data_IF_628210531321
#
_entry.id   IF_628210531321
#
_cell.length_a   1.000
_cell.length_b   1.000
_cell.length_c   1.000
_cell.angle_alpha   90.00
_cell.angle_beta   90.00
_cell.angle_gamma   90.00
#
_symmetry.space_group_name_H-M   'P 1'
#
loop_
_entity.id
_entity.type
_entity.pdbx_description
1 polymer ?
#
# COMPACT_ATOMS: atom_id res chain seq x y z
N UNK A 1 4.23 -1.22 2.83
CA UNK A 1 5.61 0.14 2.63
C UNK A 1 6.00 0.09 1.98
N UNK A 2 5.52 0.84 0.33
CA UNK A 2 5.80 0.17 -0.54
C UNK A 2 7.92 -0.11 -1.38
N UNK A 3 8.10 -1.70 -1.73
CA UNK A 3 9.53 -1.62 -1.53
C UNK A 3 10.26 -0.75 -2.55
N UNK A 4 11.11 -0.85 -1.54
CA UNK A 4 12.75 0.63 -2.37
C UNK A 4 12.87 -0.17 -4.06
N UNK A 5 12.66 -1.32 -4.41
CA UNK A 5 12.82 -1.58 -5.85
C UNK A 5 11.40 -1.00 -6.69
N UNK A 6 10.07 -1.72 -5.70
CA UNK A 6 9.39 -0.42 -6.84
C UNK A 6 8.97 0.48 -7.60
N UNK A 7 9.43 1.50 -6.10
CA UNK A 7 9.85 3.16 -6.58
C UNK A 7 10.66 3.30 -7.08
N UNK A 8 11.65 2.70 -7.27
CA UNK A 8 12.96 3.31 -8.50
C UNK A 8 12.44 2.97 -9.77
N UNK A 9 11.99 1.79 -9.63
CA UNK A 9 11.31 1.38 -11.21
C UNK A 9 10.25 2.15 -11.86
N UNK A 10 9.51 2.81 -11.20
CA UNK A 10 8.37 3.49 -11.16
C UNK A 10 8.93 4.89 -11.34
N UNK A 11 9.98 5.74 -10.81
CA UNK A 11 10.85 6.51 -10.96
C UNK A 11 11.28 6.84 -11.78
N UNK A 12 11.79 5.79 -12.51
CA UNK A 12 11.93 5.12 -14.13
C UNK A 12 11.32 5.83 -15.06
N UNK A 13 10.43 4.82 -14.90
CA UNK A 13 9.17 5.13 -15.77
C UNK A 13 8.37 6.32 -15.94
N UNK A 14 8.36 7.05 -14.80
CA UNK A 14 8.18 8.34 -14.75
C UNK A 14 9.27 9.54 -15.41
N UNK A 15 10.09 9.21 -15.03
CA UNK A 15 11.33 9.86 -16.12
C UNK A 15 11.13 9.49 -17.63
N UNK A 16 10.88 8.12 -18.21
CA UNK A 16 10.72 8.11 -19.56
C UNK A 16 9.15 8.60 -19.88
N UNK A 17 8.66 9.36 -19.00
CA UNK A 17 7.18 9.76 -19.56
C UNK A 17 5.75 8.68 -19.74
N UNK A 18 6.51 7.94 -19.00
CA UNK A 18 5.04 6.58 -18.65
C UNK A 18 4.00 6.78 -18.37
N UNK A 19 3.12 6.33 -18.79
CA UNK A 19 1.80 7.06 -17.77
C UNK A 19 1.62 6.56 -16.62
N UNK A 20 0.68 6.80 -15.64
CA UNK A 20 0.74 6.32 -14.20
C UNK A 20 0.50 5.00 -14.20
N UNK A 21 -0.47 4.92 -15.17
CA UNK A 21 -0.47 2.93 -15.14
C UNK A 21 0.10 2.15 -15.09
N UNK A 22 1.48 2.52 -16.16
CA UNK A 22 2.55 2.29 -16.55
C UNK A 22 3.70 1.91 -15.02
N UNK A 23 3.72 3.28 -14.60
CA UNK A 23 4.19 3.34 -13.56
C UNK A 23 3.83 2.60 -12.29
N UNK A 24 2.59 2.20 -11.90
CA UNK A 24 2.10 1.33 -11.03
C UNK A 24 2.20 -0.13 -10.95
N UNK A 25 2.14 -0.30 -12.20
CA UNK A 25 2.65 -1.97 -13.13
C UNK A 25 4.00 -2.27 -12.28
N UNK A 26 4.83 -1.36 -11.42
CA UNK A 26 5.53 -2.21 -11.11
C UNK A 26 5.61 -2.48 -9.82
N UNK A 27 4.55 -2.20 -9.02
CA UNK A 27 4.24 -2.22 -7.77
C UNK A 27 3.43 -3.44 -7.93
N UNK A 28 2.49 -3.86 -8.92
CA UNK A 28 1.71 -5.06 -8.86
C UNK A 28 2.65 -6.12 -9.52
N UNK A 29 3.90 -5.76 -10.14
CA UNK A 29 4.71 -7.13 -10.62
C UNK A 29 5.58 -7.23 -9.29
N UNK A 30 5.75 -6.44 -8.82
CA UNK A 30 6.74 -6.59 -7.01
C UNK A 30 5.90 -7.55 -6.59
N UNK A 31 4.41 -7.22 -6.13
CA UNK A 31 3.77 -8.07 -5.55
C UNK A 31 3.08 -9.18 -6.15
N UNK A 32 3.17 -9.41 -7.29
CA UNK A 32 3.02 -10.95 -8.25
C UNK A 32 4.16 -11.70 -7.90
N UNK A 33 5.45 -11.44 -7.84
CA UNK A 33 7.04 -11.47 -7.79
C UNK A 33 6.66 -12.54 -6.15
N UNK A 34 6.70 -11.52 -5.23
CA UNK A 34 6.38 -11.80 -4.23
C UNK A 34 5.05 -13.15 -3.81
N UNK A 35 3.93 -12.73 -4.76
CA UNK A 35 3.34 -14.05 -3.82
C UNK A 35 3.70 -15.56 -4.78
N UNK A 36 4.18 -15.32 -6.40
CA UNK A 36 5.52 -16.71 -6.89
C UNK A 36 6.64 -17.01 -5.84
N UNK A 37 7.27 -16.43 -5.56
CA UNK A 37 7.84 -16.48 -4.44
C UNK A 37 7.38 -17.36 -3.21
N UNK A 38 5.93 -17.45 -3.13
CA UNK A 38 5.60 -17.63 -1.55
C UNK A 38 6.38 -16.40 -0.76
N UNK A 39 6.64 -15.35 -0.97
CA UNK A 39 6.95 -14.56 0.18
C UNK A 39 5.86 -12.95 0.40
N UNK A 40 6.02 -12.57 1.45
CA UNK A 40 5.19 -11.64 1.55
C UNK A 40 3.44 -12.67 2.52
N UNK A 41 2.76 -11.11 2.68
CA UNK A 41 1.85 -11.03 2.81
C UNK A 41 0.35 -12.28 2.05
N UNK A 42 0.45 -11.90 0.47
CA UNK A 42 -0.58 -11.84 -0.16
C UNK A 42 -0.79 -13.02 -0.55
N UNK A 43 -1.87 -13.89 -0.82
CA UNK A 43 -2.68 -15.34 -0.89
C UNK A 43 -3.17 -15.11 -2.38
N UNK A 44 -3.40 -14.27 -3.14
CA UNK A 44 -4.45 -14.68 -4.63
C UNK A 44 -3.43 -13.32 -5.29
N UNK A 45 -3.60 -13.26 -6.57
CA UNK A 45 -2.94 -12.71 -7.47
C UNK A 45 -4.29 -11.37 -7.48
N UNK A 46 -5.81 -11.35 -7.49
CA UNK A 46 -6.47 -10.13 -7.09
C UNK A 46 -6.27 -9.31 -6.24
N UNK A 47 -5.53 -10.01 -4.71
CA UNK A 47 -5.01 -9.21 -3.52
C UNK A 47 -4.06 -8.66 -4.06
N UNK A 48 -2.61 -9.52 -4.65
CA UNK A 48 -1.53 -8.65 -5.39
C UNK A 48 -1.46 -7.44 -5.92
N UNK A 49 -2.35 -7.37 -6.87
CA UNK A 49 -3.15 -6.08 -7.34
C UNK A 49 -3.88 -4.93 -6.99
N UNK A 50 -4.34 -5.73 -5.81
CA UNK A 50 -5.00 -4.34 -4.99
C UNK A 50 -4.05 -3.66 -3.96
N UNK A 51 -3.39 -4.55 -3.52
CA UNK A 51 -2.19 -4.34 -2.51
C UNK A 51 -1.32 -3.13 -3.58
N UNK A 52 -0.74 -4.01 -4.62
CA UNK A 52 0.30 -2.81 -6.02
C UNK A 52 -0.72 -1.42 -6.16
N UNK A 53 -1.72 -1.75 -6.28
CA UNK A 53 -2.40 -0.42 -6.55
C UNK A 53 -2.44 0.46 -5.63
N UNK A 54 -2.67 0.19 -4.27
CA UNK A 54 -2.64 0.65 -2.93
C UNK A 54 -1.79 1.52 -2.63
N UNK A 55 -0.45 1.17 -2.98
CA UNK A 55 1.02 1.31 -2.31
C UNK A 55 1.63 2.19 -3.45
N UNK A 56 1.12 2.00 -4.81
CA UNK A 56 1.45 3.03 -5.82
C UNK A 56 0.39 4.04 -5.85
N UNK A 57 -0.80 4.58 -5.25
CA UNK A 57 -1.49 5.46 -4.42
C UNK A 57 -0.64 6.16 -3.60
N UNK A 58 0.04 4.89 -2.53
CA UNK A 58 1.02 5.95 -1.27
C UNK A 58 1.84 6.89 -1.59
N UNK A 59 2.83 5.91 -3.32
CA UNK A 59 3.82 6.53 -3.36
C UNK A 59 3.89 7.61 -4.06
N UNK A 60 2.88 8.36 -4.63
CA UNK A 60 2.13 9.61 -5.12
C UNK A 60 2.28 9.25 -6.62
N UNK A 61 2.04 7.94 -6.79
CA UNK A 61 1.32 8.40 -8.27
C UNK A 61 0.24 8.57 -8.79
N UNK A 62 -0.17 9.15 -9.71
CA UNK A 62 -1.73 10.19 -9.87
C UNK A 62 -2.47 8.79 -10.38
N UNK A 63 -2.78 8.19 -9.25
CA UNK A 63 -3.72 6.42 -10.40
C UNK A 63 -5.01 7.42 -9.70
N UNK A 64 -5.97 7.93 -10.85
CA UNK A 64 -7.20 8.49 -10.33
C UNK A 64 -8.24 7.23 -9.83
N UNK A 65 -9.28 7.69 -8.93
CA UNK A 65 -10.35 6.88 -8.41
C UNK A 65 -11.41 6.24 -9.43
N UNK A 66 -10.81 4.82 -9.12
CA UNK A 66 -11.40 3.65 -9.74
C UNK A 66 -13.08 3.93 -10.17
N UNK A 67 -13.53 3.95 -11.33
CA UNK A 67 -14.57 4.75 -12.40
C UNK A 67 -15.52 3.43 -11.47
N UNK A 68 -15.09 2.32 -11.89
CA UNK A 68 -16.30 1.25 -11.28
C UNK A 68 -15.69 0.87 -10.13
N UNK A 69 -16.49 -0.24 -9.21
CA UNK A 69 -16.99 -0.68 -7.95
C UNK A 69 -17.51 -0.20 -6.39
N UNK A 70 -17.22 -0.61 -5.48
CA UNK A 70 -18.08 -0.10 -4.42
C UNK A 70 -17.67 1.30 -4.29
N UNK A 71 -18.61 1.49 -3.32
CA UNK A 71 -18.24 3.24 -2.77
C UNK A 71 -17.07 3.18 -1.78
N UNK A 72 -16.86 2.24 -0.95
CA UNK A 72 -15.77 1.32 -0.24
C UNK A 72 -14.53 1.22 -1.03
N UNK A 73 -14.04 0.88 -1.98
CA UNK A 73 -13.17 0.86 -2.77
C UNK A 73 -12.71 2.21 -3.51
N UNK A 74 -13.41 2.81 -4.08
CA UNK A 74 -13.31 4.24 -3.85
C UNK A 74 -13.00 5.53 -3.03
N UNK A 75 -13.71 4.98 -1.88
CA UNK A 75 -12.99 5.84 -0.58
C UNK A 75 -11.88 5.39 -0.06
N UNK A 76 -11.43 4.35 -0.20
CA UNK A 76 -10.18 3.31 0.11
C UNK A 76 -8.96 4.15 -1.00
N UNK A 77 -9.24 4.36 -2.25
CA UNK A 77 -8.28 4.28 -2.97
C UNK A 77 -8.01 6.12 -3.10
N UNK A 78 -9.22 7.15 -2.60
CA UNK A 78 -8.99 8.09 -2.31
C UNK A 78 -8.27 8.44 -1.27
N UNK A 79 -8.36 7.74 0.06
CA UNK A 79 -7.15 7.95 1.23
C UNK A 79 -6.16 7.44 0.99
N UNK A 80 -5.90 6.43 0.55
CA UNK A 80 -4.53 6.21 -0.08
C UNK A 80 -3.47 7.34 -1.10
N UNK A 81 -4.22 7.77 -1.64
CA UNK A 81 -4.22 8.97 -2.10
C UNK A 81 -3.70 10.00 -1.69
N UNK A 82 -4.53 10.96 -0.72
CA UNK A 82 -4.84 11.58 0.67
C UNK A 82 -3.54 11.38 1.52
N UNK A 83 -2.98 9.90 1.80
CA UNK A 83 -1.93 9.45 2.48
C UNK A 83 -0.46 9.60 2.05
N UNK A 84 -0.46 9.30 0.47
CA UNK A 84 0.64 9.91 -0.19
C UNK A 84 0.96 10.96 -0.33
N UNK A 85 -0.04 11.93 -0.27
CA UNK A 85 0.37 13.53 -0.52
C UNK A 85 -0.09 13.97 1.11
N UNK A 86 0.44 13.28 2.24
CA UNK A 86 0.76 13.76 3.67
C UNK A 86 -0.51 14.32 3.81
N UNK A 87 -1.85 14.50 3.38
CA UNK A 87 -3.07 15.03 3.85
C UNK A 87 -3.17 14.35 5.15
N UNK A 88 -3.54 12.91 5.36
CA UNK A 88 -3.81 11.90 6.63
C UNK A 88 -3.28 12.60 7.59
N UNK A 89 -3.77 12.49 8.66
CA UNK A 89 -2.58 11.98 10.12
C UNK A 89 -2.99 11.31 10.82
N UNK A 90 -2.14 10.11 11.39
CA UNK A 90 -3.27 9.28 12.11
C UNK A 90 -3.88 9.45 13.12
N UNK A 91 -5.29 8.52 13.34
CA UNK A 91 -5.55 8.93 14.49
C UNK A 91 -5.16 8.58 15.72
N UNK A 92 -4.99 9.67 17.22
CA UNK A 92 -4.07 9.66 18.29
C UNK A 92 -4.64 8.71 18.84
N UNK A 93 -6.35 8.82 19.19
CA UNK A 93 -6.69 7.56 19.72
C UNK A 93 -6.33 6.47 19.55
N UNK A 94 -6.56 5.86 18.75
CA UNK A 94 -6.41 4.34 17.87
C UNK A 94 -4.55 4.18 18.24
N UNK A 95 -4.02 5.27 18.06
CA UNK A 95 -2.44 5.01 18.07
C UNK A 95 -1.95 4.49 19.33
N UNK A 96 -2.64 5.18 20.50
CA UNK A 96 -2.75 4.90 22.06
C UNK A 96 -3.68 3.40 22.54
N UNK A 97 -4.26 3.50 21.59
CA UNK A 97 -4.83 2.22 21.87
C UNK A 97 -4.01 0.89 21.40
N UNK A 98 -3.57 0.90 20.33
CA UNK A 98 -2.77 -0.13 19.74
C UNK A 98 -1.66 -0.05 20.27
N UNK A 99 -0.79 1.04 20.94
CA UNK A 99 0.31 1.15 22.11
C UNK A 99 -0.16 0.24 23.11
N UNK A 100 -1.40 0.86 23.62
CA UNK A 100 -2.08 -0.42 25.36
C UNK A 100 -1.97 -1.58 24.44
N UNK A 101 -2.79 -2.08 23.90
CA UNK A 101 -2.62 -3.29 23.61
C UNK A 101 -1.44 -4.19 23.18
N UNK A 102 -0.80 -3.81 22.96
CA UNK A 102 0.84 -4.65 22.44
C UNK A 102 1.64 -4.46 23.71
N UNK A 103 1.72 -3.38 24.55
CA UNK A 103 2.21 -3.57 25.95
C UNK A 103 1.38 -4.57 26.78
N UNK A 104 0.06 -4.68 26.85
CA UNK A 104 -0.61 -5.68 27.36
C UNK A 104 -0.26 -6.77 27.26
N UNK A 105 -0.09 -7.48 25.73
CA UNK A 105 0.41 -8.56 25.24
C UNK A 105 1.66 -8.65 25.33
N UNK A 106 2.46 -8.09 25.48
CA UNK A 106 4.26 -8.34 26.03
C UNK A 106 4.48 -8.25 27.71
N UNK A 107 3.66 -8.14 28.53
CA UNK A 107 3.41 -7.98 29.64
C UNK A 107 2.45 -9.68 29.52
N UNK A 108 1.89 -10.28 29.17
CA UNK A 108 1.20 -11.40 29.71
C UNK A 108 2.05 -12.59 28.37
N UNK A 109 2.49 -12.36 27.51
CA UNK A 109 3.31 -13.43 27.09
C UNK A 109 4.60 -13.42 26.36
N UNK A 110 5.44 -12.26 26.72
CA UNK A 110 6.72 -11.62 26.66
C UNK A 110 8.01 -11.86 27.99
N UNK A 111 7.44 -12.65 28.94
CA UNK A 111 8.00 -13.23 30.03
C UNK A 111 8.50 -14.55 29.15
N UNK A 112 9.56 -14.96 28.41
CA UNK A 112 10.54 -16.40 28.32
C UNK A 112 11.27 -15.90 27.92
#
# INVERSE_FOLDING_TARGET
>A
MPKAIALKRARRDARAGKKPSTQAGEFIREEMHALHQGSGNVRSRQQAIAIGLSEARRAGIELGVPQKGSKTIRQKAAHDTAVGQGRVKPDAARSRGAKKAARTRDERYGRS
#
